data_IF_860431061874
#
_entry.id   IF_860431061874
#
_cell.length_a   1.000
_cell.length_b   1.000
_cell.length_c   1.000
_cell.angle_alpha   90.00
_cell.angle_beta   90.00
_cell.angle_gamma   90.00
#
_symmetry.space_group_name_H-M   'P 1'
#
loop_
_entity.id
_entity.type
_entity.pdbx_description
1 polymer ?
#
# COMPACT_ATOMS: atom_id res chain seq x y z
N UNK A 1 5.32 0.22 -27.33
CA UNK A 1 5.27 0.13 -25.77
C UNK A 1 4.15 0.20 -25.17
N UNK A 2 3.40 0.91 -25.42
CA UNK A 2 1.85 1.30 -25.03
C UNK A 2 0.73 0.65 -24.63
N UNK A 3 0.66 -0.83 -25.80
CA UNK A 3 -0.55 -1.60 -25.78
C UNK A 3 -0.31 -2.50 -24.59
N UNK A 4 0.92 -2.81 -24.25
CA UNK A 4 1.25 -3.74 -23.52
C UNK A 4 0.63 -3.44 -21.81
N UNK A 5 0.60 -2.33 -21.83
CA UNK A 5 0.60 -1.70 -20.15
C UNK A 5 -0.86 -1.54 -20.65
N UNK A 6 -1.76 -1.07 -21.05
CA UNK A 6 -3.18 -0.72 -21.77
C UNK A 6 -3.88 -1.91 -21.00
N UNK A 7 -3.19 -3.41 -22.07
CA UNK A 7 -3.74 -4.50 -21.46
C UNK A 7 -3.09 -5.10 -20.30
N UNK A 8 -2.65 -4.92 -20.41
CA UNK A 8 -2.13 -5.68 -18.39
C UNK A 8 -3.20 -4.59 -17.48
N UNK A 9 -3.05 -3.24 -17.67
CA UNK A 9 -4.10 -2.05 -17.02
C UNK A 9 -5.89 -2.93 -16.85
N UNK A 10 -6.31 -3.42 -18.14
CA UNK A 10 -7.44 -3.91 -18.05
C UNK A 10 -7.31 -5.14 -17.31
N UNK A 11 -6.48 -6.28 -18.32
CA UNK A 11 -6.51 -7.08 -17.21
C UNK A 11 -6.65 -7.70 -15.86
N UNK A 12 -5.95 -6.59 -15.18
CA UNK A 12 -5.67 -6.30 -13.61
C UNK A 12 -7.03 -5.54 -13.51
N UNK A 13 -8.12 -4.74 -14.01
CA UNK A 13 -9.29 -4.35 -13.34
C UNK A 13 -10.25 -5.86 -13.69
N UNK A 14 -10.03 -6.49 -14.73
CA UNK A 14 -11.43 -7.28 -14.73
C UNK A 14 -10.70 -8.94 -14.01
N UNK A 15 -9.40 -8.66 -13.68
CA UNK A 15 -9.49 -9.84 -12.06
C UNK A 15 -9.93 -9.05 -11.44
N UNK A 16 -9.78 -8.06 -10.61
CA UNK A 16 -9.70 -7.45 -9.43
C UNK A 16 -11.42 -7.62 -9.68
N UNK A 17 -12.34 -6.89 -10.61
CA UNK A 17 -13.46 -6.88 -10.53
C UNK A 17 -14.29 -8.37 -10.16
N UNK A 18 -13.87 -9.23 -11.02
CA UNK A 18 -13.94 -11.23 -10.90
C UNK A 18 -14.01 -11.48 -9.54
N UNK A 19 -12.96 -11.01 -8.67
CA UNK A 19 -12.64 -11.30 -7.59
C UNK A 19 -14.02 -10.73 -6.74
N UNK A 20 -13.77 -9.79 -6.89
CA UNK A 20 -14.91 -8.57 -6.24
C UNK A 20 -16.27 -8.71 -5.81
N UNK A 21 -16.74 -9.53 -7.14
CA UNK A 21 -17.75 -10.13 -7.56
C UNK A 21 -18.33 -11.00 -6.82
N UNK A 22 -17.13 -12.19 -7.13
CA UNK A 22 -17.29 -13.46 -6.43
C UNK A 22 -17.51 -13.50 -4.83
N UNK A 23 -16.46 -12.65 -4.27
CA UNK A 23 -16.53 -12.67 -3.10
C UNK A 23 -17.63 -11.94 -1.93
N UNK A 24 -18.29 -10.82 -3.06
CA UNK A 24 -19.68 -10.24 -2.49
C UNK A 24 -20.95 -11.06 -2.89
N UNK A 25 -21.12 -11.60 -3.61
CA UNK A 25 -21.50 -13.02 -4.10
C UNK A 25 -21.85 -13.80 -2.70
N UNK A 26 -20.76 -14.30 -2.10
CA UNK A 26 -20.62 -15.79 -1.19
C UNK A 26 -20.91 -14.99 -0.15
N UNK A 27 -20.51 -13.58 0.10
CA UNK A 27 -20.78 -13.11 1.58
C UNK A 27 -22.62 -13.08 1.49
N UNK A 28 -23.14 -12.29 0.49
CA UNK A 28 -24.71 -12.15 0.45
C UNK A 28 -25.21 -13.45 0.27
N UNK A 29 -24.67 -14.63 0.34
CA UNK A 29 -25.60 -16.00 0.44
C UNK A 29 -25.03 -16.81 1.78
N UNK A 30 -24.01 -16.17 2.00
CA UNK A 30 -24.13 -16.75 3.46
C UNK A 30 -24.60 -16.03 4.66
N UNK A 31 -24.73 -14.78 4.17
CA UNK A 31 -25.11 -13.90 5.18
C UNK A 31 -27.74 -14.13 5.57
N UNK A 32 -27.46 -14.32 4.19
CA UNK A 32 -29.04 -14.89 3.89
C UNK A 32 -29.29 -15.97 4.53
N UNK A 33 -28.50 -16.80 4.17
CA UNK A 33 -28.50 -18.63 4.88
C UNK A 33 -28.28 -18.48 6.09
N UNK A 34 -27.48 -17.67 6.87
CA UNK A 34 -27.67 -17.08 8.43
C UNK A 34 -28.70 -16.90 9.37
N UNK A 35 -29.67 -15.82 8.43
CA UNK A 35 -30.71 -15.39 8.51
C UNK A 35 -32.11 -16.13 8.19
N UNK A 36 -31.63 -16.97 7.72
CA UNK A 36 -32.66 -18.21 7.77
C UNK A 36 -33.13 -19.46 8.49
N UNK A 37 -31.81 -19.51 8.92
CA UNK A 37 -30.88 -20.71 9.77
C UNK A 37 -31.94 -20.15 11.33
N UNK A 38 -32.08 -18.59 11.64
CA UNK A 38 -31.67 -18.01 12.86
C UNK A 38 -33.47 -18.54 13.56
N UNK A 39 -33.51 -19.02 14.48
CA UNK A 39 -34.74 -19.32 15.46
C UNK A 39 -35.82 -18.05 15.25
N UNK A 40 -37.04 -18.19 15.31
CA UNK A 40 -38.34 -17.12 15.38
C UNK A 40 -38.26 -16.36 16.54
N UNK A 41 -37.71 -16.77 17.47
CA UNK A 41 -37.62 -15.54 18.76
C UNK A 41 -36.25 -14.44 18.68
N UNK A 42 -35.58 -15.04 17.77
CA UNK A 42 -34.83 -13.77 16.74
C UNK A 42 -35.11 -12.59 16.26
N UNK A 43 -36.41 -12.81 15.78
CA UNK A 43 -36.87 -11.83 14.54
C UNK A 43 -38.22 -11.04 15.51
N UNK A 44 -38.79 -11.90 16.60
CA UNK A 44 -39.53 -10.92 17.73
C UNK A 44 -38.73 -10.15 18.29
N UNK A 45 -37.45 -10.06 18.93
CA UNK A 45 -36.75 -8.96 18.98
C UNK A 45 -35.90 -7.92 18.13
N UNK A 46 -35.88 -8.48 16.90
CA UNK A 46 -35.49 -7.77 15.93
C UNK A 46 -36.06 -7.29 14.99
N UNK A 47 -36.67 -6.28 14.72
CA UNK A 47 -38.06 -6.12 13.47
C UNK A 47 -36.42 -6.39 11.99
N UNK A 48 -37.78 -6.92 11.08
CA UNK A 48 -36.99 -7.50 10.09
C UNK A 48 -36.54 -6.14 9.11
N UNK A 49 -36.63 -5.44 9.10
CA UNK A 49 -36.80 -3.97 8.88
C UNK A 49 -34.97 -3.38 9.05
N UNK A 50 -34.93 -3.13 10.35
CA UNK A 50 -33.74 -3.08 10.73
C UNK A 50 -32.68 -4.04 10.40
N UNK A 51 -33.37 -5.68 10.51
CA UNK A 51 -31.96 -6.62 9.42
C UNK A 51 -31.56 -6.67 7.86
N UNK A 52 -32.71 -5.74 7.41
CA UNK A 52 -32.53 -5.99 5.80
C UNK A 52 -32.32 -4.36 5.71
N UNK A 53 -31.83 -3.67 6.63
CA UNK A 53 -31.21 -1.94 6.41
C UNK A 53 -30.04 -2.22 6.75
N UNK A 54 -29.49 -3.00 7.44
CA UNK A 54 -27.95 -3.57 8.08
C UNK A 54 -27.45 -4.49 7.02
N UNK A 55 -28.13 -5.45 6.92
CA UNK A 55 -27.82 -6.31 5.53
C UNK A 55 -27.87 -5.22 4.41
N UNK A 56 -28.27 -4.60 3.91
CA UNK A 56 -28.15 -3.40 3.04
C UNK A 56 -27.26 -2.44 2.92
N UNK A 57 -27.01 -2.26 3.88
CA UNK A 57 -26.03 -0.99 4.05
C UNK A 57 -24.35 -1.89 4.20
N UNK A 58 -23.85 -2.82 5.06
CA UNK A 58 -23.04 -3.72 4.81
C UNK A 58 -22.56 -4.63 3.62
N UNK A 59 -23.80 -4.78 3.22
CA UNK A 59 -23.35 -5.50 1.47
C UNK A 59 -22.96 -4.02 0.56
N UNK A 60 -23.46 -2.97 0.66
CA UNK A 60 -23.30 -1.71 -0.22
C UNK A 60 -21.98 -1.40 0.14
N UNK A 61 -21.19 -1.35 1.58
CA UNK A 61 -19.93 -0.97 1.96
C UNK A 61 -18.83 -2.16 1.24
N UNK A 62 -19.52 -3.62 1.44
CA UNK A 62 -18.75 -4.88 0.77
C UNK A 62 -18.36 -4.48 -0.72
N UNK A 63 -19.14 -4.47 -1.55
CA UNK A 63 -19.74 -4.07 -3.15
C UNK A 63 -18.56 -2.98 -3.53
N UNK A 64 -18.61 -1.52 -2.30
CA UNK A 64 -17.64 -0.90 -2.93
C UNK A 64 -16.60 -0.68 -2.16
N UNK A 65 -16.68 -0.60 -0.57
CA UNK A 65 -15.29 -0.34 -0.12
C UNK A 65 -13.90 -1.43 -0.73
N UNK A 66 -14.74 -2.41 -0.22
CA UNK A 66 -13.07 -3.64 -0.54
C UNK A 66 -13.06 -3.98 -1.78
N UNK A 67 -13.68 -3.42 -3.12
CA UNK A 67 -13.28 -3.72 -4.40
C UNK A 67 -12.07 -2.67 -4.56
N UNK A 68 -12.12 -1.52 -3.91
CA UNK A 68 -11.23 0.15 -3.56
C UNK A 68 -9.94 -0.78 -3.17
N UNK A 69 -10.21 -1.24 -1.92
CA UNK A 69 -9.18 -1.61 -1.12
C UNK A 69 -8.13 -2.08 -1.37
N UNK A 70 -8.93 -3.54 -2.10
CA UNK A 70 -8.11 -4.71 -2.98
C UNK A 70 -7.46 -4.56 -4.15
N UNK A 71 -7.98 -3.24 -4.70
CA UNK A 71 -7.58 -2.49 -5.70
C UNK A 71 -6.36 -1.76 -5.88
N UNK A 72 -6.25 -1.01 -4.90
CA UNK A 72 -5.20 0.39 -4.02
C UNK A 72 -3.97 -1.18 -3.82
N UNK A 73 -4.44 -2.36 -3.36
CA UNK A 73 -3.42 -3.49 -2.90
C UNK A 73 -2.72 -4.07 -3.81
N UNK A 74 -3.34 -4.44 -4.61
CA UNK A 74 -3.05 -4.99 -6.05
C UNK A 74 -2.06 -3.71 -6.94
N UNK A 75 -2.29 -2.77 -6.73
CA UNK A 75 -1.59 -1.50 -7.09
C UNK A 75 -0.55 -1.59 -6.80
N UNK A 76 -0.55 -1.72 -5.43
CA UNK A 76 0.94 -1.29 -4.75
C UNK A 76 2.04 -2.36 -4.78
N UNK A 77 1.22 -3.73 -4.70
CA UNK A 77 1.94 -5.14 -5.00
C UNK A 77 2.71 -4.85 -6.27
N UNK A 78 2.32 -4.85 -7.40
CA UNK A 78 2.40 -4.95 -8.97
C UNK A 78 3.57 -3.63 -8.64
N UNK A 79 3.67 -3.15 -8.49
CA UNK A 79 4.44 -1.49 -8.61
C UNK A 79 5.51 -1.67 -7.67
N UNK A 80 5.41 -2.53 -6.48
CA UNK A 80 6.95 -3.06 -5.85
C UNK A 80 7.32 -3.77 -6.41
N UNK A 81 6.66 -5.35 -6.97
CA UNK A 81 7.16 -5.89 -8.00
C UNK A 81 7.74 -5.65 -9.06
N UNK A 82 7.40 -4.05 -10.30
CA UNK A 82 7.88 -3.97 -11.52
C UNK A 82 9.03 -2.97 -10.75
N UNK A 83 9.07 -2.07 -9.79
CA UNK A 83 10.34 -1.58 -8.86
C UNK A 83 11.49 -2.96 -9.06
N UNK A 84 11.05 -3.86 -8.08
CA UNK A 84 12.15 -4.59 -7.82
C UNK A 84 12.41 -5.17 -9.02
N UNK A 85 11.93 -5.87 -10.20
CA UNK A 85 12.71 -6.26 -11.07
C UNK A 85 13.48 -5.29 -12.50
N UNK A 86 12.76 -3.77 -12.16
CA UNK A 86 13.97 -3.11 -12.45
C UNK A 86 14.85 -2.54 -12.00
N UNK A 87 14.69 -2.68 -10.81
CA UNK A 87 15.93 -2.59 -10.30
C UNK A 87 17.53 -3.20 -10.07
N UNK A 88 16.84 -4.99 -10.37
CA UNK A 88 17.80 -5.81 -10.69
C UNK A 88 18.36 -6.00 -12.06
N UNK A 89 17.83 -5.14 -13.03
CA UNK A 89 18.07 -5.31 -14.35
C UNK A 89 19.12 -4.24 -14.38
N UNK A 90 18.91 -3.19 -13.62
CA UNK A 90 19.86 -1.78 -14.33
C UNK A 90 20.91 -1.81 -13.19
N UNK A 91 20.92 -2.56 -12.21
CA UNK A 91 21.45 -2.84 -11.28
C UNK A 91 22.09 -3.59 -10.34
N UNK A 92 22.39 -4.84 -10.74
CA UNK A 92 22.83 -6.24 -10.17
C UNK A 92 23.73 -5.84 -9.32
N UNK A 93 24.64 -4.93 -8.54
CA UNK A 93 25.23 -4.85 -7.99
C UNK A 93 24.91 -4.43 -6.35
N UNK A 94 24.23 -3.42 -6.60
CA UNK A 94 23.29 -2.58 -5.72
C UNK A 94 21.79 -3.72 -5.07
N UNK A 95 21.20 -4.43 -6.11
CA UNK A 95 20.50 -4.88 -5.61
C UNK A 95 21.06 -6.34 -4.45
N UNK A 96 22.12 -6.91 -5.27
CA UNK A 96 22.78 -7.67 -4.25
C UNK A 96 23.24 -7.07 -3.07
N UNK A 97 23.69 -5.87 -2.61
CA UNK A 97 23.97 -5.18 -1.21
C UNK A 97 22.79 -4.95 -0.82
N UNK A 98 21.64 -4.74 -1.25
CA UNK A 98 20.15 -4.24 -0.59
C UNK A 98 19.72 -5.80 0.06
N UNK A 99 20.10 -7.02 -1.22
CA UNK A 99 19.80 -8.52 -0.52
C UNK A 99 20.47 -8.92 0.40
N UNK A 100 21.84 -8.66 0.48
CA UNK A 100 22.48 -8.66 2.28
C UNK A 100 22.30 -8.15 2.74
N UNK A 101 21.98 -6.90 3.37
CA UNK A 101 21.39 -5.82 3.99
C UNK A 101 20.33 -6.37 4.38
N UNK A 102 19.24 -7.31 3.83
CA UNK A 102 17.71 -7.82 4.23
C UNK A 102 18.22 -9.25 4.84
N UNK A 103 19.24 -9.64 3.98
CA UNK A 103 19.44 -11.50 4.77
C UNK A 103 19.93 -11.33 5.68
N UNK A 104 20.98 -9.84 5.96
CA UNK A 104 21.67 -9.70 7.56
C UNK A 104 20.45 -9.46 8.51
N UNK A 105 20.01 -8.40 7.97
CA UNK A 105 18.62 -7.78 9.01
C UNK A 105 17.50 -8.96 9.36
N UNK A 106 17.38 -9.80 8.65
CA UNK A 106 16.55 -10.58 8.59
C UNK A 106 16.68 -11.92 9.30
N UNK A 107 18.13 -12.41 9.45
CA UNK A 107 19.01 -12.87 9.94
C UNK A 107 19.35 -12.99 11.34
N UNK A 108 19.47 -11.51 11.72
CA UNK A 108 19.70 -10.68 13.13
C UNK A 108 18.38 -10.64 13.82
N UNK A 109 17.56 -10.09 13.00
CA UNK A 109 15.78 -10.07 13.64
C UNK A 109 15.39 -11.86 13.98
N UNK A 110 15.43 -12.72 12.73
CA UNK A 110 15.05 -14.12 13.49
C UNK A 110 15.96 -14.23 14.30
N UNK A 111 16.82 -14.25 14.68
CA UNK A 111 18.45 -14.65 15.77
C UNK A 111 18.07 -14.26 16.76
N UNK A 112 17.15 -12.95 17.01
CA UNK A 112 17.46 -11.65 18.55
C UNK A 112 16.06 -12.10 18.79
N UNK A 113 14.87 -12.63 18.29
CA UNK A 113 13.58 -12.87 18.85
C UNK A 113 12.68 -13.08 17.67
N UNK A 114 11.78 -13.60 16.88
CA UNK A 114 10.59 -13.33 15.99
C UNK A 114 9.32 -13.07 16.59
N UNK A 115 9.45 -12.90 17.65
CA UNK A 115 7.86 -12.37 18.36
C UNK A 115 8.14 -10.72 18.91
N UNK A 116 9.13 -10.04 18.54
CA UNK A 116 9.39 -8.68 18.77
C UNK A 116 9.08 -8.05 17.22
N UNK A 117 9.76 -8.72 15.99
CA UNK A 117 9.34 -8.06 14.89
C UNK A 117 7.57 -8.54 14.56
N UNK A 118 7.60 -9.02 14.87
CA UNK A 118 5.63 -9.42 14.45
C UNK A 118 5.25 -8.31 15.83
N UNK A 119 5.54 -8.69 17.27
CA UNK A 119 5.23 -7.12 18.15
C UNK A 119 5.25 -5.68 17.22
N UNK A 120 6.54 -5.43 16.91
CA UNK A 120 6.65 -4.01 16.37
C UNK A 120 5.43 -4.09 15.09
N UNK A 121 5.75 -4.86 13.85
CA UNK A 121 4.56 -5.11 12.81
C UNK A 121 3.43 -4.52 13.30
N UNK A 122 2.88 -5.48 14.17
CA UNK A 122 1.01 -5.05 14.72
C UNK A 122 1.16 -3.93 15.79
N UNK A 123 2.37 -3.29 16.01
CA UNK A 123 2.19 -1.81 16.45
C UNK A 123 2.00 -0.83 15.36
N UNK A 124 2.93 -1.11 14.42
CA UNK A 124 3.09 -0.41 13.06
C UNK A 124 1.37 -0.18 12.31
N UNK A 125 1.38 -1.51 12.52
CA UNK A 125 -0.16 -1.72 11.73
C UNK A 125 -1.26 -1.03 12.63
N UNK A 126 -1.52 -0.95 14.42
CA UNK A 126 -2.23 -0.60 14.92
C UNK A 126 -2.22 0.95 15.00
N UNK A 127 -0.94 1.61 15.04
CA UNK A 127 -0.48 2.62 14.27
C UNK A 127 -1.48 3.12 13.19
N UNK A 128 -1.32 2.35 12.36
CA UNK A 128 -2.26 2.92 10.85
C UNK A 128 -3.75 2.49 10.82
N UNK A 129 -4.16 1.91 11.63
CA UNK A 129 -5.40 1.48 12.51
C UNK A 129 -6.06 2.66 13.17
N UNK A 130 -5.29 3.27 14.30
CA UNK A 130 -5.21 4.26 15.30
C UNK A 130 -5.44 5.53 14.13
N UNK A 131 -4.38 5.61 13.18
CA UNK A 131 -4.57 6.59 12.13
C UNK A 131 -6.12 6.82 11.49
N UNK A 132 -6.62 5.69 10.80
CA UNK A 132 -7.52 5.34 10.34
C UNK A 132 -9.08 5.47 11.40
N UNK A 133 -8.57 6.17 12.35
CA UNK A 133 -9.59 6.54 13.52
C UNK A 133 -9.82 8.02 13.70
N UNK A 134 -9.13 8.47 13.26
CA UNK A 134 -8.93 10.04 13.23
C UNK A 134 -9.37 10.98 12.48
N UNK A 135 -9.61 10.21 11.31
CA UNK A 135 -10.66 10.78 10.18
C UNK A 135 -12.57 10.53 10.67
N UNK A 136 -12.63 9.66 11.39
CA UNK A 136 -14.18 9.27 12.10
C UNK A 136 -14.18 10.00 12.68
N UNK A 137 -13.31 10.31 13.97
CA UNK A 137 -13.58 11.39 14.97
C UNK A 137 -13.90 12.72 14.04
N UNK A 138 -13.46 13.14 13.41
CA UNK A 138 -13.81 14.42 12.07
C UNK A 138 -14.98 14.20 11.72
N UNK A 139 -15.22 12.97 11.08
CA UNK A 139 -16.52 13.24 10.66
C UNK A 139 -17.85 13.45 12.25
N UNK A 140 -17.53 12.40 13.11
CA UNK A 140 -18.53 12.58 14.17
C UNK A 140 -18.54 13.93 14.62
N UNK A 141 -17.32 14.92 14.59
CA UNK A 141 -17.34 16.25 15.20
C UNK A 141 -18.16 16.81 14.67
N UNK A 142 -18.22 16.56 13.19
CA UNK A 142 -19.27 17.54 11.94
C UNK A 142 -20.72 17.03 12.08
N UNK A 143 -20.99 15.84 12.50
CA UNK A 143 -22.49 15.73 12.88
C UNK A 143 -22.75 15.70 14.40
N UNK A 144 -21.83 15.94 15.07
CA UNK A 144 -22.07 16.33 16.75
C UNK A 144 -21.83 18.33 16.82
N UNK A 145 -21.67 18.91 15.85
CA UNK A 145 -21.49 20.22 15.65
C UNK A 145 -22.45 21.14 16.73
N UNK A 146 -23.59 21.02 16.59
CA UNK A 146 -24.87 21.45 16.86
C UNK A 146 -24.69 21.29 18.64
N UNK A 147 -24.42 20.06 18.99
CA UNK A 147 -24.04 19.55 20.50
C UNK A 147 -22.81 20.41 21.35
N UNK A 148 -22.02 20.16 20.36
CA UNK A 148 -20.54 21.02 21.08
C UNK A 148 -20.49 22.62 21.53
N UNK A 149 -21.36 22.88 20.39
CA UNK A 149 -22.10 24.28 20.62
C UNK A 149 -22.79 24.90 21.39
N UNK A 150 -23.64 23.65 21.89
CA UNK A 150 -24.47 23.56 22.93
C UNK A 150 -24.40 23.85 24.25
N UNK A 151 -23.10 23.05 24.45
CA UNK A 151 -22.57 22.92 25.48
C UNK A 151 -21.51 23.97 25.96
N UNK A 152 -20.86 24.77 24.67
CA UNK A 152 -19.79 26.27 24.82
C UNK A 152 -18.21 25.22 25.27
N UNK A 153 -18.21 23.83 24.15
CA UNK A 153 -17.14 23.29 24.58
C UNK A 153 -15.67 22.82 23.04
N UNK A 154 -16.07 24.53 22.69
CA UNK A 154 -15.77 24.63 21.00
C UNK A 154 -14.22 24.30 20.85
N UNK A 155 -13.44 25.66 21.84
CA UNK A 155 -11.94 25.59 22.22
C UNK A 155 -11.40 24.50 22.40
N UNK A 156 -12.32 23.54 23.56
CA UNK A 156 -11.24 22.46 24.28
C UNK A 156 -11.45 21.03 23.32
N UNK A 157 -12.41 21.15 22.38
CA UNK A 157 -13.06 20.05 21.12
C UNK A 157 -11.59 20.14 20.18
N UNK A 158 -11.64 21.93 19.52
CA UNK A 158 -10.60 21.94 18.41
C UNK A 158 -9.25 21.75 19.06
N UNK A 159 -9.16 21.93 20.24
CA UNK A 159 -7.51 21.94 20.46
C UNK A 159 -7.16 20.22 20.76
N UNK A 160 -7.87 19.30 21.06
CA UNK A 160 -7.76 18.20 20.91
C UNK A 160 -7.66 17.46 19.49
N UNK A 161 -8.65 17.99 18.25
CA UNK A 161 -8.01 17.68 17.18
C UNK A 161 -6.90 17.72 16.16
N UNK A 162 -6.51 19.10 16.55
CA UNK A 162 -5.26 19.86 16.16
C UNK A 162 -3.95 18.80 16.47
N UNK A 163 -4.24 18.73 17.82
CA UNK A 163 -3.06 17.49 18.62
C UNK A 163 -3.15 16.63 17.99
N UNK A 164 -4.54 15.91 17.74
CA UNK A 164 -4.46 14.64 16.94
C UNK A 164 -3.90 14.84 15.15
N UNK A 165 -4.02 15.79 15.01
CA UNK A 165 -3.57 16.52 13.47
C UNK A 165 -2.07 16.25 13.35
N UNK A 166 -1.73 17.22 14.57
CA UNK A 166 -0.21 17.78 14.25
C UNK A 166 0.26 16.04 14.48
N UNK A 167 0.23 15.31 15.36
CA UNK A 167 0.95 14.01 15.90
C UNK A 167 0.84 12.97 14.53
N UNK A 168 -0.20 13.17 13.70
CA UNK A 168 -0.45 12.15 12.90
C UNK A 168 0.70 12.86 11.57
N UNK A 169 0.67 14.22 11.22
CA UNK A 169 1.03 15.23 10.23
C UNK A 169 2.71 14.89 10.14
N UNK A 170 3.03 14.66 11.74
CA UNK A 170 4.78 14.50 12.04
C UNK A 170 5.39 13.50 11.58
N UNK A 171 4.47 12.20 11.74
CA UNK A 171 4.90 10.86 11.62
C UNK A 171 4.93 10.38 10.11
N UNK A 172 3.71 10.95 9.29
CA UNK A 172 3.41 10.80 7.70
C UNK A 172 4.74 11.93 7.36
N UNK A 173 5.08 13.32 7.51
CA UNK A 173 5.98 13.74 7.24
C UNK A 173 7.79 12.72 7.73
N UNK A 174 7.71 12.74 8.70
CA UNK A 174 9.07 11.89 8.90
C UNK A 174 9.22 10.38 7.64
N UNK A 175 7.95 9.38 7.85
CA UNK A 175 8.13 8.80 6.51
C UNK A 175 8.03 8.67 5.23
N UNK A 176 7.43 10.00 4.86
CA UNK A 176 8.12 10.35 3.27
C UNK A 176 9.36 11.22 3.47
N UNK A 177 10.11 11.71 4.27
CA UNK A 177 11.19 12.10 4.54
C UNK A 177 12.49 11.08 4.32
N UNK A 178 12.05 10.09 4.93
CA UNK A 178 12.99 8.46 4.59
C UNK A 178 12.79 8.38 3.69
N UNK A 179 11.75 8.19 2.74
CA UNK A 179 11.35 7.81 1.73
C UNK A 179 12.02 8.12 0.63
N UNK A 180 11.86 10.01 0.40
CA UNK A 180 12.57 10.19 -0.51
C UNK A 180 13.85 10.50 -0.21
N UNK A 181 14.48 10.66 1.20
CA UNK A 181 15.74 10.35 1.17
C UNK A 181 16.51 8.74 0.66
N UNK A 182 15.64 7.92 0.95
CA UNK A 182 16.51 6.60 0.28
C UNK A 182 16.54 6.75 -1.45
N UNK A 183 14.93 7.20 -1.80
CA UNK A 183 14.72 7.58 -3.30
C UNK A 183 16.26 8.21 -3.71
N UNK A 184 16.35 9.68 -3.48
CA UNK A 184 17.74 10.49 -3.47
C UNK A 184 18.66 9.56 -3.64
N UNK A 185 19.26 8.48 -2.76
CA UNK A 185 20.33 7.75 -2.55
C UNK A 185 20.46 7.15 -3.88
N UNK A 186 19.11 6.44 -4.23
CA UNK A 186 19.30 5.39 -5.20
C UNK A 186 19.39 5.82 -6.60
N UNK A 187 18.88 7.31 -6.72
CA UNK A 187 18.83 7.81 -8.06
C UNK A 187 20.61 8.54 -8.14
N UNK A 188 20.96 8.63 -7.14
CA UNK A 188 22.26 9.29 -7.39
C UNK A 188 23.20 7.74 -7.94
N UNK A 189 22.60 6.38 -7.36
CA UNK A 189 23.85 5.58 -7.27
C UNK A 189 23.20 4.82 -8.54
N UNK A 190 22.36 5.14 -9.04
CA UNK A 190 22.09 4.49 -10.35
C UNK A 190 22.50 5.14 -11.47
N UNK A 191 22.57 6.59 -11.25
CA UNK A 191 23.28 7.62 -12.36
C UNK A 191 24.54 7.78 -12.09
N UNK A 192 25.59 7.10 -11.13
CA UNK A 192 26.59 6.57 -11.32
C UNK A 192 27.24 5.29 -12.14
N UNK A 193 25.83 4.24 -11.94
CA UNK A 193 25.94 3.10 -12.66
C UNK A 193 25.92 3.26 -13.71
N UNK A 194 24.81 3.84 -14.27
CA UNK A 194 25.01 4.42 -16.01
C UNK A 194 26.04 5.03 -16.52
N UNK A 195 26.50 5.63 -16.02
CA UNK A 195 27.92 6.37 -16.52
C UNK A 195 28.38 5.45 -16.80
N UNK A 196 29.48 5.07 -15.67
CA UNK A 196 30.29 3.65 -15.66
C UNK A 196 30.19 2.31 -16.41
N UNK A 197 28.80 2.29 -16.91
CA UNK A 197 28.17 1.32 -17.90
C UNK A 197 28.54 1.85 -19.39
N UNK A 198 28.49 2.99 -19.51
CA UNK A 198 28.83 3.80 -20.69
C UNK A 198 29.95 4.01 -21.45
N UNK A 199 30.64 4.24 -19.90
CA UNK A 199 32.23 4.16 -20.41
C UNK A 199 32.67 2.31 -20.69
N UNK A 200 32.49 1.77 -20.18
CA UNK A 200 32.37 0.25 -19.94
C UNK A 200 31.83 -0.22 -21.47
N UNK A 201 31.28 0.07 -21.90
CA UNK A 201 30.65 -0.20 -23.55
C UNK A 201 31.07 0.79 -24.65
N UNK A 202 32.06 1.77 -24.27
CA UNK A 202 32.88 2.57 -25.16
C UNK A 202 34.05 2.30 -25.77
N UNK A 203 34.47 1.58 -24.60
CA UNK A 203 36.00 0.80 -23.92
C UNK A 203 35.82 -0.37 -25.58
N UNK A 204 34.82 -1.51 -25.72
CA UNK A 204 34.92 -2.43 -26.61
C UNK A 204 34.91 -1.48 -27.87
N UNK A 205 34.37 -0.51 -28.44
CA UNK A 205 33.83 0.05 -29.70
C UNK A 205 35.09 0.91 -29.91
N UNK A 206 35.86 1.75 -28.88
CA UNK A 206 36.88 2.40 -29.54
C UNK A 206 38.40 1.40 -29.79
N UNK A 207 38.41 0.32 -29.34
CA UNK A 207 39.68 -0.87 -29.44
C UNK A 207 39.28 -1.35 -30.80
N UNK A 208 38.13 -1.50 -31.17
CA UNK A 208 38.03 -2.13 -32.59
C UNK A 208 37.66 -1.67 -33.45
N UNK A 209 37.34 0.17 -33.57
CA UNK A 209 37.46 1.19 -34.66
C UNK A 209 38.94 1.38 -34.69
N UNK A 210 40.16 1.13 -33.43
CA UNK A 210 41.76 1.37 -34.03
C UNK A 210 42.33 0.17 -34.49
N UNK A 211 41.91 -0.77 -34.25
CA UNK A 211 42.23 -2.35 -35.18
C UNK A 211 42.52 -2.57 -36.50
N UNK A 212 40.94 -1.46 -37.13
CA UNK A 212 40.83 -1.40 -38.46
C UNK A 212 41.66 -0.25 -38.80
N UNK A 213 42.14 0.75 -38.15
CA UNK A 213 42.39 1.82 -39.04
C UNK A 213 44.18 1.24 -39.46
N UNK A 214 44.89 0.34 -38.60
CA UNK A 214 46.20 -0.32 -38.62
C UNK A 214 46.21 -1.31 -39.48
N UNK A 215 44.74 -1.54 -40.17
CA UNK A 215 44.67 -3.22 -41.13
C UNK A 215 44.98 -2.73 -42.66
N UNK A 216 44.25 -1.52 -43.00
CA UNK A 216 44.30 -0.77 -43.96
C UNK A 216 45.64 0.39 -44.59
N UNK A 217 47.15 0.04 -43.89
CA UNK A 217 47.96 0.88 -44.06
C UNK A 217 49.03 0.06 -44.45
N UNK A 218 49.09 -1.44 -44.10
CA UNK A 218 50.11 -2.75 -45.03
C UNK A 218 49.71 -3.14 -46.26
#
# INVERSE_FOLDING_TARGET
>A
MSGGSSIFIFGRAVLLATIAVETAQRLFCGMITSVFRAPISFFDSTPSSRILSRSSTDQSTVDTDIPYRLAGLAFALIQLLSIIILMSQVAWQVFLLFLAVLAISMWYQARTNPDYYITTARELARMVGIRKAQSCTLSESVSGAATIHCFNQEERFVTRILSLIDDYSRVTFHNSATMEWLCVRINFLLILLSRTGSYLWLEPKCSSSMGDMESVQC
#
